data_IF_662925178005
#
_entry.id   IF_662925178005
#
_cell.length_a   1.000
_cell.length_b   1.000
_cell.length_c   1.000
_cell.angle_alpha   90.00
_cell.angle_beta   90.00
_cell.angle_gamma   90.00
#
_symmetry.space_group_name_H-M   'P 1'
#
loop_
_entity.id
_entity.type
_entity.pdbx_description
1 polymer ?
#
# COMPACT_ATOMS: atom_id res chain seq x y z
N UNK A 1 10.88 41.22 -33.52
CA UNK A 1 10.83 39.87 -34.04
C UNK A 1 9.83 39.26 -32.62
N UNK A 2 8.38 39.28 -32.77
CA UNK A 2 7.79 38.20 -31.82
C UNK A 2 8.03 36.53 -31.96
N UNK A 3 8.34 36.05 -31.03
CA UNK A 3 8.49 34.52 -30.82
C UNK A 3 7.10 34.40 -31.05
N UNK A 4 6.83 33.51 -31.75
CA UNK A 4 5.54 32.89 -32.27
C UNK A 4 6.33 31.38 -31.36
N UNK A 5 5.76 31.14 -29.89
CA UNK A 5 6.33 30.19 -29.15
C UNK A 5 5.84 28.95 -30.13
N UNK A 6 6.28 28.12 -30.23
CA UNK A 6 5.18 26.71 -30.40
C UNK A 6 4.74 25.92 -29.46
N UNK A 7 3.49 25.52 -29.84
CA UNK A 7 3.01 25.17 -28.47
C UNK A 7 3.65 23.83 -27.83
N UNK A 8 4.13 23.15 -29.03
CA UNK A 8 4.83 21.65 -28.62
C UNK A 8 6.58 21.67 -29.62
N UNK A 9 7.32 22.18 -28.41
CA UNK A 9 8.64 21.53 -29.06
C UNK A 9 9.18 20.28 -30.32
N UNK A 10 9.78 20.64 -30.86
CA UNK A 10 10.25 19.46 -31.65
C UNK A 10 11.60 19.02 -31.30
N UNK A 11 11.54 17.85 -30.82
CA UNK A 11 13.09 16.63 -30.24
C UNK A 11 13.37 16.07 -31.29
N UNK A 12 14.77 15.52 -31.66
CA UNK A 12 15.00 14.60 -32.65
C UNK A 12 15.70 13.93 -31.73
N UNK A 13 15.21 12.74 -31.55
CA UNK A 13 15.98 11.12 -31.54
C UNK A 13 16.59 10.58 -32.03
N UNK A 14 17.85 10.37 -31.53
CA UNK A 14 18.62 9.59 -32.30
C UNK A 14 18.64 7.64 -32.04
N UNK A 15 17.76 6.82 -32.43
CA UNK A 15 17.17 5.34 -31.96
C UNK A 15 18.11 4.46 -33.11
N UNK A 16 18.39 3.66 -32.28
CA UNK A 16 18.89 1.98 -33.41
C UNK A 16 17.82 2.11 -33.95
N UNK A 17 18.64 1.55 -35.53
CA UNK A 17 17.52 1.17 -36.35
C UNK A 17 16.43 -0.19 -36.01
N UNK A 18 16.91 -1.05 -35.23
CA UNK A 18 15.73 -1.96 -34.58
C UNK A 18 14.56 -1.67 -33.85
N UNK A 19 15.36 -0.31 -33.00
CA UNK A 19 14.10 -0.04 -32.21
C UNK A 19 12.90 0.33 -32.68
N UNK A 20 13.65 1.44 -33.98
CA UNK A 20 12.87 2.17 -34.89
C UNK A 20 11.57 1.19 -35.87
N UNK A 21 11.97 -0.05 -36.12
CA UNK A 21 11.52 -0.91 -36.78
C UNK A 21 10.04 -1.18 -35.91
N UNK A 22 10.66 -1.77 -34.87
CA UNK A 22 9.67 -2.12 -33.73
C UNK A 22 8.56 -1.13 -33.37
N UNK A 23 8.83 0.01 -33.49
CA UNK A 23 8.28 0.88 -33.05
C UNK A 23 6.70 1.19 -34.40
N UNK A 24 7.46 1.50 -35.33
CA UNK A 24 6.90 1.00 -36.92
C UNK A 24 6.00 -0.05 -36.62
N UNK A 25 6.06 -1.12 -36.52
CA UNK A 25 5.67 -2.35 -36.05
C UNK A 25 4.33 -2.07 -34.99
N UNK A 26 4.52 -1.50 -34.57
CA UNK A 26 3.25 -0.99 -32.95
C UNK A 26 2.63 -0.82 -33.51
N UNK A 27 3.02 0.54 -34.12
CA UNK A 27 2.18 1.78 -34.75
C UNK A 27 1.16 1.09 -35.78
N UNK A 28 1.75 0.44 -36.59
CA UNK A 28 0.73 0.19 -37.55
C UNK A 28 -0.46 -1.09 -37.16
N UNK A 29 0.44 -2.05 -36.13
CA UNK A 29 -0.55 -2.32 -35.25
C UNK A 29 -1.85 -1.88 -34.86
N UNK A 30 -1.33 -0.53 -33.84
CA UNK A 30 -2.04 0.36 -33.13
C UNK A 30 -3.14 1.31 -33.93
N UNK A 31 -2.83 1.44 -35.07
CA UNK A 31 -3.60 2.14 -36.12
C UNK A 31 -3.62 3.73 -36.15
N UNK A 32 -1.93 4.00 -35.38
CA UNK A 32 -1.45 4.92 -35.45
C UNK A 32 -0.42 5.58 -36.00
N UNK A 33 0.21 6.99 -35.84
CA UNK A 33 1.73 7.09 -36.71
C UNK A 33 2.81 6.76 -36.16
N UNK A 34 3.46 6.36 -36.19
CA UNK A 34 4.99 6.42 -35.25
C UNK A 34 4.94 7.67 -34.39
N UNK A 35 5.14 8.80 -34.46
CA UNK A 35 5.49 9.59 -33.46
C UNK A 35 4.46 9.82 -32.85
N UNK A 36 2.67 9.44 -33.16
CA UNK A 36 2.00 9.47 -31.78
C UNK A 36 1.69 7.88 -30.72
N UNK A 37 2.49 6.79 -31.79
CA UNK A 37 2.54 5.79 -31.12
C UNK A 37 4.02 6.05 -29.57
N UNK A 38 5.29 6.63 -30.04
CA UNK A 38 6.24 7.24 -29.71
C UNK A 38 5.74 8.18 -27.94
N UNK A 39 5.00 9.18 -28.66
CA UNK A 39 4.59 9.83 -27.79
C UNK A 39 4.08 9.22 -26.86
N UNK A 40 2.62 8.59 -26.60
CA UNK A 40 1.47 7.61 -26.11
C UNK A 40 2.48 6.69 -25.13
N UNK A 41 3.24 5.37 -25.73
CA UNK A 41 4.75 5.03 -24.94
C UNK A 41 5.44 6.15 -24.19
N UNK A 42 5.94 7.46 -24.64
CA UNK A 42 6.95 8.03 -23.52
C UNK A 42 5.51 8.85 -22.10
N UNK A 43 3.90 9.31 -23.04
CA UNK A 43 3.24 9.05 -21.74
C UNK A 43 2.71 8.31 -20.62
N UNK A 44 2.94 6.74 -21.25
CA UNK A 44 2.40 6.12 -20.12
C UNK A 44 3.67 5.66 -19.29
N UNK A 45 5.28 5.68 -20.17
CA UNK A 45 6.13 5.50 -19.30
C UNK A 45 6.42 6.62 -18.10
N UNK A 46 6.26 8.05 -18.66
CA UNK A 46 5.90 9.07 -17.41
C UNK A 46 4.94 8.32 -16.11
N UNK A 47 4.07 8.11 -16.49
CA UNK A 47 2.80 7.75 -15.77
C UNK A 47 3.31 6.41 -14.95
N UNK A 48 3.72 5.76 -15.49
CA UNK A 48 4.11 4.50 -14.98
C UNK A 48 5.79 5.13 -13.32
N UNK A 49 6.54 5.95 -14.00
CA UNK A 49 7.45 6.80 -13.47
C UNK A 49 7.14 7.01 -12.35
N UNK A 50 6.09 7.90 -12.26
CA UNK A 50 5.50 8.87 -11.53
C UNK A 50 4.97 7.88 -10.65
N UNK A 51 4.20 6.90 -10.27
CA UNK A 51 3.89 5.89 -9.64
C UNK A 51 4.86 5.19 -8.96
N UNK A 52 6.15 4.94 -9.36
CA UNK A 52 7.31 4.43 -8.90
C UNK A 52 8.44 5.17 -8.03
N UNK A 53 8.28 6.23 -8.37
CA UNK A 53 8.76 7.36 -7.99
C UNK A 53 8.47 7.96 -6.36
N UNK A 54 7.22 8.15 -6.61
CA UNK A 54 6.07 8.03 -5.49
C UNK A 54 6.39 7.14 -4.49
N UNK A 55 6.74 5.82 -5.14
CA UNK A 55 6.84 4.43 -4.02
C UNK A 55 7.91 4.93 -3.26
N UNK A 56 9.42 6.11 -3.53
CA UNK A 56 10.73 5.81 -2.49
C UNK A 56 9.76 6.43 -1.72
N UNK A 57 9.24 7.36 -1.46
CA UNK A 57 8.43 8.06 -0.22
C UNK A 57 7.63 7.05 0.89
N UNK A 58 6.45 5.94 0.43
CA UNK A 58 5.72 5.26 0.56
C UNK A 58 6.47 4.20 0.44
N UNK A 59 6.86 3.00 1.49
CA UNK A 59 7.17 1.97 1.89
C UNK A 59 5.75 0.56 1.26
N UNK A 60 6.33 -0.01 0.18
CA UNK A 60 5.32 -1.00 -0.15
C UNK A 60 5.71 -2.22 0.51
N UNK A 61 4.66 -3.10 0.93
CA UNK A 61 4.72 -4.13 1.49
C UNK A 61 3.94 -5.12 0.55
N UNK A 62 4.25 -5.81 0.62
CA UNK A 62 3.91 -7.28 -0.26
C UNK A 62 3.07 -8.47 0.19
N UNK A 63 2.14 -8.08 0.07
CA UNK A 63 1.55 -9.20 0.85
C UNK A 63 0.80 -10.57 -0.05
N UNK A 64 0.95 -11.73 0.48
CA UNK A 64 1.02 -13.02 -1.32
C UNK A 64 -0.80 -13.30 -0.25
N UNK A 65 -2.10 -13.14 -0.95
CA UNK A 65 -2.79 -13.42 -0.79
C UNK A 65 -2.66 -15.13 -0.86
N UNK A 66 -3.04 -15.65 0.07
CA UNK A 66 -3.42 -17.35 -0.02
C UNK A 66 -3.90 -17.95 -0.98
N UNK A 67 -5.19 -17.61 -1.23
CA UNK A 67 -5.82 -18.21 -2.16
C UNK A 67 -6.06 -17.98 -3.60
N UNK A 68 -5.10 -17.32 -4.46
CA UNK A 68 -5.44 -16.88 -5.64
C UNK A 68 -3.98 -18.06 -7.09
N UNK A 69 -4.60 -18.48 -7.88
CA UNK A 69 -3.87 -19.22 -8.56
C UNK A 69 -2.47 -18.46 -9.53
N UNK A 70 -1.56 -19.12 -9.33
CA UNK A 70 -0.21 -18.75 -9.49
C UNK A 70 0.29 -17.76 -10.81
N UNK A 71 -1.12 -17.08 -11.43
CA UNK A 71 -0.48 -16.53 -12.63
C UNK A 71 -1.09 -14.78 -13.19
N UNK A 72 -1.10 -14.17 -11.75
CA UNK A 72 -1.28 -13.04 -11.94
C UNK A 72 -1.06 -12.43 -10.79
N UNK A 73 0.18 -11.77 -10.26
CA UNK A 73 0.76 -11.28 -9.34
C UNK A 73 0.56 -9.53 -9.90
N UNK A 74 -1.36 -9.28 -9.35
CA UNK A 74 -2.09 -7.80 -9.58
C UNK A 74 -1.34 -7.59 -8.22
N UNK A 75 -0.48 -6.09 -8.50
CA UNK A 75 -0.17 -5.17 -6.93
C UNK A 75 -1.26 -4.30 -6.65
N UNK A 76 -1.96 -4.67 -5.95
CA UNK A 76 -3.22 -4.17 -5.43
C UNK A 76 -2.39 -2.79 -4.57
N UNK A 77 -2.26 -1.54 -4.96
CA UNK A 77 -1.63 -0.19 -4.95
C UNK A 77 -3.09 0.07 -3.17
N UNK A 78 -2.42 0.08 -2.21
CA UNK A 78 -2.98 0.23 -0.78
C UNK A 78 -2.21 1.47 -0.05
N UNK A 79 -2.58 3.00 -0.04
CA UNK A 79 -2.04 4.27 0.71
C UNK A 79 -1.85 3.65 2.11
N UNK A 80 -0.97 4.21 2.68
CA UNK A 80 -0.50 4.03 4.12
C UNK A 80 -1.58 4.06 5.04
N UNK A 81 -2.41 4.83 4.76
CA UNK A 81 -3.72 4.80 5.69
C UNK A 81 -4.92 4.25 5.23
N UNK A 82 -4.84 3.43 3.99
CA UNK A 82 -5.49 2.39 3.71
C UNK A 82 -4.83 1.19 4.43
N UNK A 83 -3.38 1.00 4.95
CA UNK A 83 -2.86 0.10 5.31
C UNK A 83 -2.94 -0.18 6.77
N UNK A 84 -3.08 1.31 7.55
CA UNK A 84 -3.27 1.11 9.24
C UNK A 84 -4.85 1.16 9.20
N UNK A 85 -5.68 1.49 8.06
CA UNK A 85 -7.26 0.68 8.39
C UNK A 85 -7.76 -0.58 8.45
N UNK A 86 -6.86 -1.27 7.32
CA UNK A 86 -7.11 -2.57 7.72
C UNK A 86 -6.53 -3.73 8.45
N UNK A 87 -4.94 -2.85 9.16
CA UNK A 87 -4.49 -3.53 10.48
C UNK A 87 -5.34 -3.21 11.71
N UNK A 88 -5.89 -1.80 11.42
CA UNK A 88 -6.74 -1.75 13.13
C UNK A 88 -7.98 -2.63 12.92
N UNK A 89 -8.81 -2.47 11.86
CA UNK A 89 -10.02 -3.30 11.78
C UNK A 89 -9.63 -5.20 11.82
N UNK A 90 -8.73 -5.31 11.36
CA UNK A 90 -8.47 -6.85 11.78
C UNK A 90 -8.42 -6.55 13.16
N UNK A 91 -7.28 -5.99 13.64
CA UNK A 91 -6.95 -6.38 15.46
C UNK A 91 -8.29 -6.08 16.24
N UNK A 92 -9.40 -5.17 15.85
CA UNK A 92 -10.37 -5.01 16.40
C UNK A 92 -11.15 -6.38 15.95
N UNK A 93 -11.38 -6.96 15.12
CA UNK A 93 -11.84 -8.30 14.70
C UNK A 93 -11.35 -9.19 15.69
N UNK A 94 -9.97 -9.36 15.49
CA UNK A 94 -9.39 -10.34 16.49
C UNK A 94 -9.57 -10.47 17.69
N UNK A 95 -9.62 -9.01 18.24
CA UNK A 95 -10.02 -9.18 19.62
C UNK A 95 -10.97 -9.63 20.28
N UNK A 96 -11.74 -8.70 19.27
CA UNK A 96 -13.62 -9.14 19.57
C UNK A 96 -13.70 -11.16 19.43
N UNK A 97 -12.97 -11.92 18.81
CA UNK A 97 -13.00 -13.10 18.49
C UNK A 97 -12.30 -13.44 19.74
N UNK A 98 -11.20 -13.07 20.18
CA UNK A 98 -10.66 -13.81 21.55
C UNK A 98 -11.55 -13.54 22.90
N UNK A 99 -12.24 -12.08 23.16
CA UNK A 99 -13.15 -12.07 24.13
C UNK A 99 -14.72 -12.55 23.95
N UNK A 100 -15.26 -13.44 22.77
CA UNK A 100 -16.10 -14.38 22.51
C UNK A 100 -15.54 -15.57 23.35
N UNK A 101 -14.01 -16.06 22.63
CA UNK A 101 -13.74 -17.35 23.02
C UNK A 101 -13.13 -17.67 24.74
N UNK A 102 -13.28 -16.21 25.42
CA UNK A 102 -12.84 -16.36 26.91
C UNK A 102 -14.25 -16.22 27.35
N UNK A 103 -15.08 -15.43 27.18
CA UNK A 103 -16.39 -15.64 27.69
C UNK A 103 -17.00 -16.66 27.64
N UNK A 104 -17.63 -17.42 26.22
CA UNK A 104 -18.19 -18.77 25.85
C UNK A 104 -17.56 -19.94 27.06
N UNK A 105 -15.89 -19.99 27.35
CA UNK A 105 -15.24 -21.00 27.94
C UNK A 105 -15.27 -20.69 29.42
N UNK A 106 -14.62 -19.33 29.66
CA UNK A 106 -14.58 -18.71 31.31
C UNK A 106 -15.77 -17.16 32.24
N UNK A 107 -15.84 -18.08 33.21
CA UNK A 107 -16.84 -16.88 34.06
C UNK A 107 -15.90 -15.61 34.37
N UNK A 108 -15.71 -14.60 34.08
CA UNK A 108 -14.84 -13.77 34.30
C UNK A 108 -15.89 -13.12 35.61
N UNK A 109 -15.19 -13.25 36.51
CA UNK A 109 -15.28 -12.76 37.69
C UNK A 109 -14.39 -11.26 38.04
N UNK A 110 -14.86 -10.05 38.19
CA UNK A 110 -13.93 -8.97 38.52
C UNK A 110 -13.28 -9.09 39.78
N UNK A 111 -12.14 -9.31 39.93
CA UNK A 111 -11.27 -9.44 41.11
C UNK A 111 -12.12 -8.59 42.27
N UNK A 112 -12.25 -9.05 43.49
CA UNK A 112 -12.68 -8.48 44.34
C UNK A 112 -11.59 -7.54 44.77
N UNK A 113 -12.53 -6.43 45.25
CA UNK A 113 -11.65 -5.15 45.69
C UNK A 113 -11.76 -5.58 47.27
N UNK A 114 -10.19 -5.60 47.41
CA UNK A 114 -9.78 -5.47 49.27
C UNK A 114 -10.10 -4.44 49.96
N UNK A 115 -11.30 -4.04 50.50
CA UNK A 115 -11.40 -2.83 51.52
C UNK A 115 -11.30 -3.11 52.90
N UNK A 116 -11.06 -2.42 53.47
CA UNK A 116 -10.46 -2.48 55.14
C UNK A 116 -12.24 -2.32 55.41
N UNK A 117 -11.98 -2.73 57.27
CA UNK A 117 -13.47 -2.47 57.76
C UNK A 117 -13.75 -0.47 57.51
N UNK A 118 -13.73 0.04 57.22
CA UNK A 118 -14.09 1.37 57.03
C UNK A 118 -14.14 1.64 55.70
N UNK A 119 -13.93 0.75 54.80
CA UNK A 119 -14.56 0.93 53.51
C UNK A 119 -13.65 1.64 52.75
N UNK A 120 -12.29 1.62 52.91
CA UNK A 120 -10.79 2.13 52.29
C UNK A 120 -10.33 1.23 51.45
N UNK A 121 -9.89 1.61 50.42
CA UNK A 121 -8.79 0.60 49.03
C UNK A 121 -7.50 0.12 50.45
N UNK A 122 -7.51 -1.61 50.26
CA UNK A 122 -5.91 -1.34 50.75
C UNK A 122 -4.99 -1.46 49.64
N UNK A 123 -4.17 -0.54 49.84
CA UNK A 123 -3.14 -1.08 48.90
C UNK A 123 -2.04 -1.97 49.07
N UNK A 124 -2.00 -3.18 47.79
CA UNK A 124 -0.71 -4.13 48.01
C UNK A 124 0.67 -3.48 48.68
N UNK A 125 0.73 -4.68 49.60
CA UNK A 125 2.44 -4.20 49.98
C UNK A 125 3.43 -4.35 48.98
N UNK A 126 4.10 -3.58 49.12
CA UNK A 126 5.20 -2.93 47.62
C UNK A 126 6.53 -3.99 48.26
N UNK A 127 6.42 -5.46 47.65
CA UNK A 127 7.56 -6.38 47.10
C UNK A 127 8.53 -5.91 46.21
N UNK A 128 9.89 -5.85 47.68
CA UNK A 128 10.77 -5.62 47.28
C UNK A 128 11.05 -6.56 46.17
N UNK A 129 11.89 -6.62 44.97
CA UNK A 129 12.60 -7.10 44.11
C UNK A 129 13.42 -8.48 44.58
N UNK A 130 13.56 -9.79 44.70
CA UNK A 130 14.92 -10.45 45.32
C UNK A 130 15.92 -9.65 44.12
N UNK A 131 16.88 -9.62 44.79
CA UNK A 131 18.21 -9.29 44.78
C UNK A 131 19.07 -10.48 43.64
#
# INVERSE_FOLDING_TARGET
>A
MSERRYKHPQVNLRLPEELKEKISSMAERNKRSANAEMVAAIEDWVRRDEVHNFRSETSLVFLKPENVSEEEDLPVSLTQGGLNKIINKTAEEAAQMALYILTSKYEIQPKPELKDENGKRISKPYMKKPT
#
